data_IF_964515552101
#
_entry.id   IF_964515552101
#
_cell.length_a   1.000
_cell.length_b   1.000
_cell.length_c   1.000
_cell.angle_alpha   90.00
_cell.angle_beta   90.00
_cell.angle_gamma   90.00
#
_symmetry.space_group_name_H-M   'P 1'
#
loop_
_entity.id
_entity.type
_entity.pdbx_description
1 polymer ?
#
# COMPACT_ATOMS: atom_id res chain seq x y z
N UNK A 1 -13.58 0.90 8.60
CA UNK A 1 -11.80 1.05 8.24
C UNK A 1 -11.46 2.39 8.35
N UNK A 2 -9.96 2.68 8.55
CA UNK A 2 -9.54 4.09 8.33
C UNK A 2 -8.90 3.89 6.65
N UNK A 3 -9.12 4.62 6.09
CA UNK A 3 -8.95 5.05 5.17
C UNK A 3 -6.94 5.04 4.91
N UNK A 4 -6.56 4.60 3.71
CA UNK A 4 -5.15 4.94 4.00
C UNK A 4 -4.50 6.40 3.79
N UNK A 5 -5.43 7.13 3.46
CA UNK A 5 -4.79 8.71 3.36
C UNK A 5 -4.95 8.92 4.86
N UNK A 6 -5.94 8.44 5.97
CA UNK A 6 -5.71 8.92 7.37
C UNK A 6 -4.71 8.12 7.86
N UNK A 7 -3.73 6.82 6.99
CA UNK A 7 -3.34 6.33 8.19
C UNK A 7 -1.75 6.88 7.65
N UNK A 8 -1.97 7.22 6.53
CA UNK A 8 -0.38 8.05 6.05
C UNK A 8 -0.09 9.18 7.02
N UNK A 9 -1.11 10.05 6.84
CA UNK A 9 -1.04 11.39 7.87
C UNK A 9 -0.79 11.22 8.92
N UNK A 10 -1.01 9.93 9.88
CA UNK A 10 -0.88 9.38 11.11
C UNK A 10 0.70 9.17 10.91
N UNK A 11 1.48 8.48 10.34
CA UNK A 11 2.51 8.38 9.65
C UNK A 11 3.45 9.59 9.83
N UNK A 12 2.80 10.62 8.93
CA UNK A 12 3.58 11.94 9.18
C UNK A 12 3.93 12.68 10.52
N UNK A 13 2.76 12.51 11.03
CA UNK A 13 3.34 13.24 12.65
C UNK A 13 2.35 14.55 12.56
N UNK A 14 3.00 15.63 13.05
CA UNK A 14 2.84 17.05 12.93
C UNK A 14 3.51 17.67 11.80
N UNK A 15 4.39 17.30 11.20
CA UNK A 15 4.91 17.98 9.51
C UNK A 15 4.59 16.95 8.66
N UNK A 16 5.20 17.68 7.95
CA UNK A 16 5.10 16.46 6.31
C UNK A 16 6.22 16.29 6.13
N UNK A 17 6.75 14.77 5.78
CA UNK A 17 7.84 13.97 5.40
C UNK A 17 8.06 13.80 4.32
N UNK A 18 9.11 15.14 3.45
CA UNK A 18 9.08 15.46 2.21
C UNK A 18 10.15 14.26 1.85
N UNK A 19 9.51 13.57 0.44
CA UNK A 19 10.52 12.15 -0.39
C UNK A 19 12.12 13.49 -0.58
N UNK A 20 13.08 12.24 -0.90
CA UNK A 20 14.23 12.60 -1.48
C UNK A 20 14.07 13.56 -2.76
N UNK A 21 13.20 12.86 -3.20
CA UNK A 21 12.48 14.21 -5.18
C UNK A 21 12.10 15.42 -4.72
N UNK A 22 11.98 15.82 -3.13
CA UNK A 22 11.29 16.97 -2.82
C UNK A 22 9.86 16.75 -2.60
N UNK A 23 8.98 15.40 -3.07
CA UNK A 23 7.80 15.37 -2.88
C UNK A 23 7.04 14.83 -1.80
N UNK A 24 5.94 15.81 -1.28
CA UNK A 24 5.64 15.08 -0.32
C UNK A 24 4.22 14.75 -0.78
N UNK A 25 3.64 13.41 -0.47
CA UNK A 25 2.28 12.69 -0.64
C UNK A 25 1.53 12.52 0.90
N UNK A 26 0.78 13.34 1.32
CA UNK A 26 -0.82 13.49 2.49
C UNK A 26 -1.83 13.22 1.70
N UNK A 27 -3.09 13.20 2.58
CA UNK A 27 -4.33 13.43 2.47
C UNK A 27 -4.51 14.61 1.72
N UNK A 28 -6.04 14.61 0.89
CA UNK A 28 -6.40 15.95 0.45
C UNK A 28 -6.65 17.27 0.85
N UNK A 29 -6.73 16.51 2.65
CA UNK A 29 -6.62 17.78 3.55
C UNK A 29 -5.99 18.67 4.37
N UNK A 30 -4.31 17.56 4.53
CA UNK A 30 -3.33 18.50 4.83
C UNK A 30 -2.73 18.86 3.57
N UNK A 31 -2.81 18.16 2.56
CA UNK A 31 -2.14 18.98 1.24
C UNK A 31 -3.54 19.10 0.13
N UNK A 32 -4.11 20.61 0.31
CA UNK A 32 -4.90 20.51 -0.74
C UNK A 32 -4.45 20.96 -2.29
N UNK A 33 -3.97 20.28 -3.23
CA UNK A 33 -3.95 20.23 -4.55
C UNK A 33 -4.70 19.85 -5.96
N UNK A 34 -6.14 20.54 -5.79
CA UNK A 34 -7.17 20.02 -6.72
C UNK A 34 -6.72 19.27 -8.07
N UNK A 35 -5.54 19.62 -8.56
CA UNK A 35 -4.96 19.86 -10.35
C UNK A 35 -4.28 18.29 -10.15
N UNK A 36 -4.05 17.32 -9.12
CA UNK A 36 -3.42 16.31 -9.22
C UNK A 36 -4.02 15.16 -9.13
N UNK A 37 -3.84 14.10 -9.74
CA UNK A 37 -4.92 12.75 -10.20
C UNK A 37 -4.71 12.09 -9.39
N UNK A 38 -4.23 12.46 -8.39
CA UNK A 38 -4.37 11.41 -6.52
C UNK A 38 -5.25 12.09 -5.54
N UNK A 39 -5.58 13.56 -5.82
CA UNK A 39 -6.90 13.81 -5.22
C UNK A 39 -8.38 13.41 -5.25
N UNK A 40 -8.41 12.30 -6.67
CA UNK A 40 -9.65 11.65 -6.42
C UNK A 40 -9.60 10.62 -5.77
N UNK A 41 -8.88 10.10 -5.22
CA UNK A 41 -8.27 9.13 -4.45
C UNK A 41 -7.68 9.63 -2.85
N UNK A 42 -8.78 11.14 -2.80
CA UNK A 42 -8.21 11.51 -1.41
C UNK A 42 -6.66 11.82 -0.99
N UNK A 43 -5.86 11.86 -1.84
CA UNK A 43 -4.44 12.10 -1.63
C UNK A 43 -3.94 13.41 -2.17
N UNK A 44 -3.43 14.59 -1.82
CA UNK A 44 -2.42 15.47 -2.37
C UNK A 44 -1.05 15.65 -2.79
N UNK A 45 -0.91 16.27 -3.43
CA UNK A 45 0.51 16.34 -4.11
C UNK A 45 0.95 17.92 -3.23
N UNK A 46 2.35 17.71 -2.70
CA UNK A 46 2.93 19.28 -1.99
C UNK A 46 4.77 19.04 -2.64
N UNK A 47 4.92 20.18 -2.34
CA UNK A 47 6.93 20.35 -2.76
C UNK A 47 7.44 20.83 -1.41
N UNK A 48 8.65 20.00 -1.23
CA UNK A 48 9.18 21.00 -0.19
C UNK A 48 10.59 20.93 -0.14
N UNK A 49 11.80 21.35 0.68
CA UNK A 49 12.58 20.65 1.37
C UNK A 49 12.66 19.16 1.62
N UNK A 50 13.74 18.20 0.91
CA UNK A 50 13.88 16.95 1.31
C UNK A 50 13.95 16.65 2.97
N UNK A 51 13.00 15.85 4.03
CA UNK A 51 13.54 15.54 5.01
C UNK A 51 14.70 15.13 5.16
N UNK A 52 14.91 15.20 6.85
CA UNK A 52 16.45 14.38 6.78
C UNK A 52 16.04 12.94 6.66
N UNK A 53 17.64 12.13 6.67
CA UNK A 53 17.80 10.65 6.73
C UNK A 53 16.92 9.51 7.65
N UNK A 54 17.16 10.25 8.93
CA UNK A 54 16.42 9.50 10.22
C UNK A 54 15.11 9.57 9.77
N UNK A 55 14.21 10.94 9.25
CA UNK A 55 12.73 11.21 9.04
C UNK A 55 12.46 10.23 8.39
N UNK A 56 13.31 10.42 7.38
CA UNK A 56 12.95 9.49 6.03
C UNK A 56 12.87 7.69 6.24
N UNK A 57 13.73 7.58 6.31
CA UNK A 57 13.66 5.98 7.15
C UNK A 57 13.08 5.44 8.12
N UNK A 58 12.58 6.38 9.08
CA UNK A 58 11.76 6.18 9.90
C UNK A 58 10.33 5.79 9.03
N UNK A 59 9.98 6.89 8.45
CA UNK A 59 8.84 7.06 7.40
C UNK A 59 8.35 5.84 6.36
N UNK A 60 9.96 5.52 5.91
CA UNK A 60 10.19 4.45 5.24
C UNK A 60 9.80 3.23 5.76
N UNK A 61 10.13 2.83 7.22
CA UNK A 61 9.69 1.69 7.64
C UNK A 61 8.46 1.74 7.80
N UNK A 62 7.82 2.37 8.14
CA UNK A 62 6.08 3.19 8.22
C UNK A 62 5.73 2.65 6.97
N UNK A 63 5.89 3.07 5.98
CA UNK A 63 5.29 2.70 4.87
C UNK A 63 5.28 1.37 4.34
N UNK A 64 5.69 0.82 4.52
CA UNK A 64 6.09 -1.09 4.41
C UNK A 64 5.06 -1.19 5.34
N UNK A 65 5.26 -0.78 6.83
CA UNK A 65 3.63 -1.26 7.83
C UNK A 65 2.63 -1.18 7.54
N UNK A 66 1.99 -0.31 7.11
CA UNK A 66 0.76 -0.04 6.03
C UNK A 66 0.39 -0.43 5.47
N UNK A 67 1.59 -1.14 4.22
CA UNK A 67 1.32 -1.70 3.25
C UNK A 67 0.76 -3.11 3.64
N UNK A 68 1.84 -3.77 4.68
CA UNK A 68 1.39 -5.25 5.25
C UNK A 68 0.01 -5.20 5.86
N UNK A 69 -0.40 -4.21 6.50
CA UNK A 69 -1.27 -4.35 7.50
C UNK A 69 -3.09 -3.74 6.07
N UNK A 70 -2.65 -3.20 5.10
CA UNK A 70 -3.41 -2.73 3.96
C UNK A 70 -3.72 -4.76 3.29
N UNK A 71 -2.81 -5.24 3.07
CA UNK A 71 -3.02 -6.63 2.30
C UNK A 71 -3.34 -7.87 3.35
N UNK A 72 -3.16 -7.29 4.84
CA UNK A 72 -3.87 -8.03 5.94
C UNK A 72 -5.85 -7.98 5.86
N UNK A 73 -5.97 -6.94 5.53
CA UNK A 73 -7.28 -6.87 5.57
C UNK A 73 -7.80 -7.03 4.08
N UNK A 74 -7.26 -6.51 3.33
CA UNK A 74 -7.62 -7.33 1.86
C UNK A 74 -7.73 -8.65 1.89
N UNK A 75 -6.61 -9.32 2.38
CA UNK A 75 -6.87 -10.94 2.98
C UNK A 75 -8.43 -11.34 3.59
N UNK A 76 -8.46 -10.77 4.78
CA UNK A 76 -9.86 -10.65 5.31
C UNK A 76 -10.98 -10.55 4.86
N UNK A 77 -10.82 -9.41 3.80
CA UNK A 77 -11.72 -9.19 2.85
C UNK A 77 -12.20 -9.95 1.83
N UNK A 78 -11.18 -10.37 1.27
CA UNK A 78 -11.20 -11.78 -0.35
C UNK A 78 -11.90 -12.87 0.35
N UNK A 79 -11.57 -13.29 2.27
CA UNK A 79 -12.11 -14.45 2.78
C UNK A 79 -13.74 -14.59 2.74
N UNK A 80 -13.81 -13.73 3.31
CA UNK A 80 -15.33 -12.74 3.67
C UNK A 80 -15.76 -13.14 2.18
N UNK A 81 -15.41 -12.05 1.36
CA UNK A 81 -16.27 -11.94 0.46
C UNK A 81 -16.15 -13.48 -0.64
N UNK A 82 -15.39 -14.32 -0.66
CA UNK A 82 -15.79 -15.57 -1.64
C UNK A 82 -15.90 -16.65 -0.66
N UNK A 83 -15.80 -16.27 0.06
CA UNK A 83 -16.72 -17.43 1.30
C UNK A 83 -18.36 -17.82 1.04
N UNK A 84 -18.97 -16.17 0.91
CA UNK A 84 -19.94 -16.22 0.67
C UNK A 84 -20.41 -16.14 -0.79
N UNK A 85 -19.73 -16.41 -2.10
CA UNK A 85 -19.65 -16.97 -3.14
C UNK A 85 -19.87 -18.16 -3.61
N UNK A 86 -20.87 -18.33 -4.06
CA UNK A 86 -20.73 -20.13 -4.90
C UNK A 86 -20.54 -20.38 -5.73
N UNK A 87 -20.36 -20.96 -7.02
CA UNK A 87 -20.08 -21.52 -8.25
C UNK A 87 -19.68 -22.83 -8.35
N UNK A 88 -20.99 -23.24 -9.73
CA UNK A 88 -21.07 -24.59 -9.56
C UNK A 88 -21.22 -25.52 -8.32
N UNK A 89 -21.87 -24.75 -7.32
CA UNK A 89 -22.13 -25.78 -6.28
C UNK A 89 -21.67 -25.80 -4.97
N UNK A 90 -19.95 -25.32 -4.96
CA UNK A 90 -18.98 -24.99 -3.81
C UNK A 90 -18.69 -23.40 -3.56
N UNK A 91 -17.87 -23.08 -2.60
CA UNK A 91 -17.62 -22.01 -2.44
C UNK A 91 -16.81 -21.68 -3.24
N UNK A 92 -16.50 -20.44 -3.89
CA UNK A 92 -14.93 -19.81 -4.83
C UNK A 92 -14.01 -20.05 -3.60
N UNK A 93 -14.15 -19.92 -2.32
CA UNK A 93 -13.18 -20.41 -1.60
C UNK A 93 -12.67 -21.36 -1.30
N UNK A 94 -13.58 -22.38 -1.17
CA UNK A 94 -13.29 -24.19 -1.28
C UNK A 94 -12.31 -24.99 -3.12
N UNK A 95 -12.24 -23.26 -3.67
CA UNK A 95 -11.32 -23.46 -4.75
C UNK A 95 -9.71 -23.75 -3.96
N UNK A 96 -8.91 -25.08 -4.61
CA UNK A 96 -7.88 -24.99 -4.31
C UNK A 96 -6.68 -23.58 -4.82
N UNK A 97 -7.08 -23.32 -6.26
CA UNK A 97 -6.47 -22.06 -6.40
C UNK A 97 -6.64 -20.81 -5.80
N UNK A 98 -7.84 -20.54 -5.54
CA UNK A 98 -8.11 -19.25 -4.41
C UNK A 98 -7.49 -19.48 -3.28
N UNK A 99 -7.33 -20.55 -3.03
CA UNK A 99 -6.76 -21.11 -1.25
C UNK A 99 -5.24 -20.79 -1.68
N UNK A 100 -4.62 -21.62 -2.54
CA UNK A 100 -3.01 -21.36 -2.62
C UNK A 100 -2.73 -19.50 -2.81
N UNK A 101 -3.26 -18.82 -3.75
CA UNK A 101 -2.90 -17.65 -3.54
C UNK A 101 -2.92 -16.81 -2.67
N UNK A 102 -4.33 -16.97 -2.05
CA UNK A 102 -3.93 -16.05 -0.94
C UNK A 102 -3.19 -16.73 0.42
N UNK A 103 -2.77 -18.02 0.47
CA UNK A 103 -1.68 -18.51 1.29
C UNK A 103 -0.40 -17.72 0.84
N UNK A 104 -0.15 -17.05 -0.81
CA UNK A 104 1.12 -16.70 -1.18
C UNK A 104 1.03 -15.45 -0.74
N UNK A 105 0.11 -14.70 -1.09
CA UNK A 105 0.08 -12.97 -0.56
C UNK A 105 0.37 -12.97 1.15
N UNK A 106 -0.08 -14.33 2.01
CA UNK A 106 -0.24 -14.70 3.60
C UNK A 106 1.40 -14.64 3.82
N UNK A 107 2.12 -15.35 2.93
CA UNK A 107 3.66 -15.72 3.10
C UNK A 107 4.45 -14.69 2.85
N UNK A 108 4.06 -13.66 1.56
CA UNK A 108 4.51 -12.74 1.37
C UNK A 108 4.77 -11.20 2.20
N UNK A 109 3.45 -11.20 3.13
CA UNK A 109 3.24 -10.42 3.74
C UNK A 109 4.04 -10.84 5.47
N UNK A 110 4.36 -11.95 5.25
CA UNK A 110 4.80 -12.34 7.00
C UNK A 110 6.33 -12.27 6.54
N UNK A 111 7.15 -12.64 5.27
CA UNK A 111 8.46 -12.63 5.08
C UNK A 111 8.98 -11.42 4.89
N UNK A 112 8.17 -10.37 4.19
CA UNK A 112 8.15 -9.10 4.19
C UNK A 112 8.64 -8.61 5.84
N UNK A 113 7.88 -8.79 6.46
CA UNK A 113 8.04 -8.58 8.15
C UNK A 113 9.34 -8.55 9.08
N UNK A 114 9.94 -9.55 8.64
CA UNK A 114 11.22 -9.51 8.81
C UNK A 114 12.39 -9.15 8.41
N UNK A 115 11.85 -8.82 6.90
CA UNK A 115 13.24 -8.47 6.19
C UNK A 115 13.65 -7.12 6.68
N UNK A 116 15.07 -7.00 6.99
CA UNK A 116 16.04 -6.24 7.24
C UNK A 116 15.84 -4.67 6.68
N UNK A 117 15.24 -3.67 6.89
CA UNK A 117 14.63 -2.39 5.92
C UNK A 117 15.81 -1.30 6.58
N UNK A 118 17.14 -1.88 6.85
CA UNK A 118 18.43 -1.13 7.42
C UNK A 118 18.88 -0.17 5.84
N UNK A 119 18.41 -0.87 4.92
CA UNK A 119 19.23 -0.73 3.19
C UNK A 119 18.27 0.07 2.01
N UNK A 120 18.02 1.17 1.50
CA UNK A 120 17.44 1.25 0.18
C UNK A 120 16.82 0.35 -0.63
N UNK A 121 17.67 -0.68 -1.17
CA UNK A 121 17.39 -1.45 -2.21
C UNK A 121 16.75 -2.79 -1.68
N UNK A 122 17.04 -2.73 -0.09
CA UNK A 122 16.29 -3.90 0.75
C UNK A 122 14.73 -3.63 1.09
N UNK A 123 14.71 -2.19 1.20
CA UNK A 123 12.74 -1.59 1.31
C UNK A 123 12.24 -1.26 0.00
N UNK A 124 12.87 -1.15 -1.04
CA UNK A 124 12.70 -0.87 -2.67
C UNK A 124 11.98 -2.86 -2.88
N UNK A 125 13.08 -3.74 -2.36
CA UNK A 125 12.28 -5.07 -2.88
C UNK A 125 11.64 -5.51 -2.11
N UNK A 126 11.35 -5.31 -0.69
CA UNK A 126 10.43 -5.51 0.24
C UNK A 126 9.29 -4.69 -0.27
N UNK A 127 8.90 -3.61 -0.88
CA UNK A 127 8.23 -2.73 -1.99
C UNK A 127 7.39 -3.45 -2.74
N UNK A 128 8.21 -3.66 -3.76
CA UNK A 128 8.01 -4.38 -4.86
C UNK A 128 7.43 -6.29 -4.57
N UNK A 129 8.10 -6.73 -4.17
CA UNK A 129 6.70 -8.05 -3.04
C UNK A 129 5.79 -7.72 -2.83
N UNK A 130 5.22 -6.80 -1.80
CA UNK A 130 4.28 -6.03 -1.51
C UNK A 130 2.86 -5.79 -2.39
N UNK A 131 3.64 -4.79 -3.42
CA UNK A 131 2.71 -4.43 -4.80
C UNK A 131 2.28 -6.13 -5.24
N UNK A 132 3.64 -6.71 -5.47
CA UNK A 132 2.89 -7.88 -6.49
C UNK A 132 1.76 -8.88 -5.80
N UNK A 133 2.07 -8.99 -4.31
CA UNK A 133 1.01 -10.14 -3.58
C UNK A 133 -0.38 -9.12 -3.73
N UNK A 134 -0.37 -7.07 -3.31
CA UNK A 134 -1.56 -7.02 -3.83
C UNK A 134 -2.22 -7.29 -4.94
N UNK A 135 -1.50 -6.99 -5.88
CA UNK A 135 -2.24 -7.21 -7.66
C UNK A 135 -2.67 -8.65 -7.66
N UNK A 136 -1.72 -9.41 -6.93
CA UNK A 136 -2.46 -10.79 -6.64
C UNK A 136 -3.82 -11.26 -6.08
N UNK A 137 -4.03 -10.55 -5.15
CA UNK A 137 -4.92 -10.41 -4.26
C UNK A 137 -6.31 -9.80 -4.95
N UNK A 138 -5.82 -8.29 -5.62
CA UNK A 138 -7.11 -7.91 -6.25
C UNK A 138 -7.90 -8.66 -7.72
N UNK A 139 -6.41 -9.82 -8.26
CA UNK A 139 -6.63 -10.35 -9.35
C UNK A 139 -8.30 -11.67 -9.02
N UNK A 140 -7.99 -11.86 -7.71
CA UNK A 140 -8.76 -12.69 -7.18
C UNK A 140 -9.91 -12.13 -7.00
N UNK A 141 -10.20 -10.92 -6.21
CA UNK A 141 -11.85 -9.91 -6.77
C UNK A 141 -12.33 -9.55 -7.71
N UNK A 142 -11.30 -9.80 -9.01
CA UNK A 142 -11.62 -9.08 -10.17
C UNK A 142 -12.54 -7.50 -9.68
N UNK A 143 -13.24 -7.03 -10.52
CA UNK A 143 -13.72 -5.98 -10.34
C UNK A 143 -14.42 -5.47 -9.08
N UNK A 144 -14.66 -6.24 -8.05
CA UNK A 144 -15.56 -6.21 -6.90
C UNK A 144 -14.24 -5.26 -6.07
N UNK A 145 -12.77 -5.94 -6.36
CA UNK A 145 -11.73 -4.94 -5.42
C UNK A 145 -11.85 -2.66 -5.95
N UNK A 146 -12.73 -2.81 -6.64
CA UNK A 146 -12.76 -1.25 -7.17
C UNK A 146 -14.07 -0.74 -6.77
N UNK A 147 -14.91 -1.79 -6.19
CA UNK A 147 -16.33 -0.89 -5.74
C UNK A 147 -15.52 -0.15 -4.38
N UNK A 148 -16.83 0.89 -4.09
CA UNK A 148 -16.35 2.20 -3.02
C UNK A 148 -15.62 1.07 -1.77
N UNK A 149 -15.83 0.11 -1.36
CA UNK A 149 -15.69 -0.40 0.01
C UNK A 149 -14.56 -1.76 -0.28
N UNK A 150 -13.69 -1.89 -1.45
CA UNK A 150 -12.95 -2.64 -1.90
C UNK A 150 -11.14 -2.31 -1.73
N UNK A 151 -10.52 -3.03 -1.47
CA UNK A 151 -9.27 -2.19 -1.07
C UNK A 151 -8.61 -2.02 -2.17
N UNK A 152 -8.83 -1.80 -3.49
CA UNK A 152 -8.15 -1.63 -4.72
C UNK A 152 -7.73 0.26 -4.62
N UNK A 153 -8.50 0.65 -4.22
CA UNK A 153 -8.30 2.23 -3.92
C UNK A 153 -6.82 2.62 -3.15
N UNK A 154 -6.94 1.61 -1.67
CA UNK A 154 -6.01 1.67 -1.25
C UNK A 154 -4.27 1.17 -1.33
N UNK A 155 -4.77 -0.05 -1.81
CA UNK A 155 -3.94 -0.88 -2.10
C UNK A 155 -2.68 0.08 -3.48
N UNK A 156 -3.79 0.80 -4.66
CA UNK A 156 -2.58 1.62 -5.69
C UNK A 156 -2.41 2.93 -4.59
N UNK A 157 -2.77 3.57 -4.06
CA UNK A 157 -2.16 4.64 -3.20
C UNK A 157 -1.08 4.23 -2.18
N UNK A 158 -0.95 2.55 -1.55
CA UNK A 158 0.26 2.24 -1.57
C UNK A 158 1.70 2.05 -2.41
N UNK A 159 1.01 0.89 -3.47
CA UNK A 159 2.05 1.21 -4.37
C UNK A 159 2.82 2.99 -5.00
N UNK A 160 1.80 3.57 -5.35
CA UNK A 160 2.41 4.84 -5.82
C UNK A 160 3.03 5.79 -4.56
N UNK A 161 2.45 5.62 -3.13
CA UNK A 161 3.55 6.00 -2.49
C UNK A 161 5.00 5.62 -1.99
N UNK A 162 5.04 4.36 -2.04
CA UNK A 162 6.40 3.50 -1.94
C UNK A 162 7.06 3.98 -3.00
N UNK A 163 6.66 4.01 -4.48
CA UNK A 163 7.56 4.69 -5.32
C UNK A 163 7.76 6.10 -5.61
N UNK A 164 7.25 6.65 -4.20
CA UNK A 164 7.70 7.95 -4.61
C UNK A 164 8.85 7.80 -2.66
N UNK A 165 8.69 7.44 -2.07
CA UNK A 165 9.50 6.79 -1.23
C UNK A 165 10.69 6.16 -0.97
N UNK A 166 10.28 5.45 -1.52
CA UNK A 166 10.87 4.05 -1.19
C UNK A 166 12.20 3.54 -2.19
N UNK A 167 12.06 4.51 -3.57
CA UNK A 167 12.94 3.87 -4.90
C UNK A 167 14.23 4.46 -4.97
N UNK A 168 15.39 3.20 -4.87
CA UNK A 168 16.58 4.27 -4.66
C UNK A 168 17.12 5.03 -5.05
N UNK A 169 17.00 5.00 -6.93
CA UNK A 169 17.31 5.84 -7.68
C UNK A 169 16.85 7.23 -8.03
N UNK A 170 16.47 7.97 -7.02
CA UNK A 170 15.63 9.72 -6.85
C UNK A 170 16.90 9.89 -6.53
N UNK A 171 18.56 9.86 -6.13
CA UNK A 171 19.56 10.38 -6.25
C UNK A 171 19.36 11.57 -7.61
N UNK A 172 19.37 12.91 -7.39
CA UNK A 172 19.50 14.37 -8.37
C UNK A 172 19.41 13.85 -9.87
N UNK A 173 18.54 14.75 -10.09
CA UNK A 173 18.33 15.68 -11.41
C UNK A 173 18.29 17.06 -11.07
#
# INVERSE_FOLDING_TARGET
MSSYAADLDRLHGDALVTARSGVALASSRRISSPEHPLHRFGLGVGRGTPSDGEELDRFAGGLLGLHRDLLRQGIDHAMTHLGGRTSQGSSLLDRQLVQTALADVAVEVRENAVLPTGDAHARWRAHQGLVDAGRLLLSLLGASSFLVSGPGGDLHLAEVTGNVYLHPDRESA
#
